data_IF_151673338782
#
_entry.id   IF_151673338782
#
_cell.length_a   1.000
_cell.length_b   1.000
_cell.length_c   1.000
_cell.angle_alpha   90.00
_cell.angle_beta   90.00
_cell.angle_gamma   90.00
#
_symmetry.space_group_name_H-M   'P 1'
#
loop_
_entity.id
_entity.type
_entity.pdbx_description
1 polymer ?
#
# COMPACT_ATOMS: atom_id res chain seq x y z
N UNK A 1 7.88 -11.88 7.49
CA UNK A 1 6.50 -12.34 7.87
C UNK A 1 5.97 -11.39 6.54
N UNK A 2 4.92 -12.08 6.24
CA UNK A 2 4.11 -11.10 5.43
C UNK A 2 2.92 -10.70 5.80
N UNK A 3 2.14 -9.53 6.19
CA UNK A 3 1.25 -9.25 6.58
C UNK A 3 0.43 -8.82 5.54
N UNK A 4 -1.10 -9.84 5.29
CA UNK A 4 -2.22 -9.38 4.44
C UNK A 4 -3.17 -9.02 5.53
N UNK A 5 -3.50 -7.51 4.76
CA UNK A 5 -4.49 -6.84 5.31
C UNK A 5 -6.03 -7.40 4.69
N UNK A 6 -6.62 -7.81 5.72
CA UNK A 6 -7.86 -8.37 5.09
C UNK A 6 -8.91 -7.57 4.62
N UNK A 7 -8.53 -5.96 4.50
CA UNK A 7 -9.52 -5.27 4.58
C UNK A 7 -9.45 -4.94 3.06
N UNK A 8 -8.18 -4.84 2.59
CA UNK A 8 -7.87 -4.15 1.14
C UNK A 8 -7.80 -5.05 0.08
N UNK A 9 -8.20 -6.80 0.53
CA UNK A 9 -8.42 -7.94 -0.04
C UNK A 9 -10.05 -8.14 0.28
N UNK A 10 -10.86 -7.43 1.06
CA UNK A 10 -12.23 -8.13 1.17
C UNK A 10 -12.93 -6.82 0.44
N UNK A 11 -14.03 -6.77 -0.12
CA UNK A 11 -15.01 -5.96 -0.96
C UNK A 11 -16.30 -6.14 -0.26
N UNK A 12 -16.47 -5.13 0.07
CA UNK A 12 -18.26 -4.93 0.41
C UNK A 12 -18.85 -4.94 -0.84
N UNK A 13 -19.17 -5.93 -1.16
CA UNK A 13 -20.44 -5.99 -1.91
C UNK A 13 -21.77 -5.06 -1.27
N UNK A 14 -23.06 -5.17 -1.21
CA UNK A 14 -24.59 -4.91 -1.12
C UNK A 14 -24.51 -5.66 0.71
N UNK A 15 -24.13 -6.37 1.23
CA UNK A 15 -23.98 -7.27 2.36
C UNK A 15 -22.91 -7.67 2.57
N UNK A 16 -22.71 -6.58 3.34
CA UNK A 16 -21.32 -6.41 4.52
C UNK A 16 -20.96 -7.55 5.16
N UNK A 17 -21.95 -8.23 5.51
CA UNK A 17 -22.20 -9.47 5.90
C UNK A 17 -21.79 -11.20 5.50
N UNK A 18 -21.61 -11.24 4.31
CA UNK A 18 -21.66 -12.60 4.18
C UNK A 18 -20.51 -13.14 3.53
N UNK A 19 -19.01 -12.00 2.99
CA UNK A 19 -18.33 -12.68 2.41
C UNK A 19 -16.66 -12.35 2.15
N UNK A 20 -16.12 -12.51 2.90
CA UNK A 20 -14.56 -12.51 2.56
C UNK A 20 -14.52 -12.72 0.82
N UNK A 21 -13.99 -11.97 0.18
CA UNK A 21 -13.68 -12.06 -1.57
C UNK A 21 -12.16 -12.02 -1.43
N UNK A 22 -11.32 -12.29 -1.54
CA UNK A 22 -9.98 -12.51 -1.77
C UNK A 22 -9.84 -12.05 -3.35
N UNK A 23 -8.97 -11.34 -4.01
CA UNK A 23 -9.23 -11.28 -5.95
C UNK A 23 -8.61 -12.33 -6.32
N UNK A 24 -7.61 -12.38 -5.37
CA UNK A 24 -6.64 -14.19 -5.59
C UNK A 24 -7.13 -15.34 -4.60
N UNK A 25 -6.41 -16.09 -4.56
CA UNK A 25 -6.38 -17.42 -3.70
C UNK A 25 -5.24 -16.78 -2.58
N UNK A 26 -5.84 -16.98 -1.27
CA UNK A 26 -4.89 -16.26 -0.48
C UNK A 26 -3.73 -17.17 -0.15
N UNK A 27 -2.35 -16.59 0.11
CA UNK A 27 -1.00 -17.72 0.08
C UNK A 27 -1.27 -18.72 1.39
N UNK A 28 -1.07 -19.66 1.21
CA UNK A 28 -0.94 -20.59 2.12
C UNK A 28 0.75 -21.01 2.33
N UNK A 29 1.23 -19.96 3.30
CA UNK A 29 2.21 -20.04 4.12
C UNK A 29 2.75 -19.97 5.47
N UNK A 30 3.50 -20.41 6.15
CA UNK A 30 3.21 -20.31 7.97
C UNK A 30 3.55 -18.58 8.23
N UNK A 31 4.29 -17.96 7.32
CA UNK A 31 4.34 -16.76 7.77
C UNK A 31 3.59 -15.79 7.09
N UNK A 32 2.31 -15.81 6.78
CA UNK A 32 0.97 -15.32 6.28
C UNK A 32 0.50 -14.98 7.46
N UNK A 33 0.52 -13.80 7.84
CA UNK A 33 -0.13 -13.26 9.11
C UNK A 33 -2.10 -13.38 9.13
N UNK A 34 -2.95 -14.00 9.69
CA UNK A 34 -4.53 -14.32 9.51
C UNK A 34 -4.59 -14.61 10.86
N UNK A 35 -5.94 -14.45 10.87
CA UNK A 35 -6.65 -15.08 12.38
C UNK A 35 -6.20 -16.54 13.11
N UNK A 36 -5.59 -17.20 12.00
CA UNK A 36 -4.92 -18.86 12.67
C UNK A 36 -3.61 -18.21 13.09
N UNK A 37 -2.73 -17.30 12.74
CA UNK A 37 -1.22 -16.93 12.89
C UNK A 37 -1.10 -15.56 12.89
N UNK A 38 -2.02 -14.70 14.48
CA UNK A 38 -1.82 -13.67 14.52
C UNK A 38 -0.18 -13.29 14.97
N UNK A 39 -0.02 -11.64 15.01
CA UNK A 39 0.30 -11.35 16.42
C UNK A 39 -0.27 -10.53 16.85
N UNK A 40 0.30 -10.23 18.13
CA UNK A 40 -0.50 -9.81 19.45
C UNK A 40 -1.63 -8.53 19.53
N UNK A 41 -1.24 -7.64 18.29
CA UNK A 41 -1.68 -6.64 18.20
C UNK A 41 -2.79 -6.74 16.95
N UNK A 42 -2.64 -8.28 16.13
CA UNK A 42 -3.45 -8.10 14.91
C UNK A 42 -5.12 -8.06 15.09
N UNK A 43 -5.88 -7.16 14.83
CA UNK A 43 -7.44 -7.68 14.95
C UNK A 43 -7.79 -8.16 13.40
N UNK A 44 -8.78 -8.92 12.94
CA UNK A 44 -9.45 -9.38 11.60
C UNK A 44 -9.80 -7.86 10.88
N UNK A 45 -10.02 -7.62 10.29
CA UNK A 45 -10.21 -6.56 9.34
C UNK A 45 -9.94 -5.68 9.29
N UNK A 46 -8.18 -5.51 9.82
CA UNK A 46 -7.39 -4.24 10.34
C UNK A 46 -7.56 -3.63 9.06
N UNK A 47 -7.54 -2.20 8.91
CA UNK A 47 -6.99 -1.28 7.62
C UNK A 47 -5.02 -1.14 7.59
N UNK A 48 -5.13 -0.90 6.65
CA UNK A 48 -3.66 -1.61 5.87
C UNK A 48 -2.82 -0.84 7.20
N UNK A 49 -3.37 0.65 6.97
CA UNK A 49 -2.49 1.80 7.60
C UNK A 49 -2.29 1.35 9.27
N UNK A 50 -3.13 0.35 9.78
CA UNK A 50 -3.26 0.10 11.28
C UNK A 50 -2.67 -1.54 11.05
N UNK A 51 -2.63 -1.69 10.69
CA UNK A 51 -1.94 -2.77 10.49
C UNK A 51 -0.23 -2.62 10.16
N UNK A 52 0.02 -1.91 9.76
CA UNK A 52 1.58 -1.47 9.64
C UNK A 52 2.15 -0.43 10.52
N UNK A 53 0.88 0.22 11.68
CA UNK A 53 1.42 1.02 12.77
C UNK A 53 1.68 -0.11 13.90
N UNK A 54 0.71 -1.06 14.10
CA UNK A 54 0.51 -2.28 15.40
C UNK A 54 1.72 -3.56 15.11
N UNK A 55 2.10 -3.67 13.59
CA UNK A 55 2.81 -4.67 13.62
C UNK A 55 4.50 -3.68 13.46
N UNK A 56 4.74 -2.61 13.58
CA UNK A 56 6.16 -1.70 13.75
C UNK A 56 5.85 -2.37 15.76
N UNK A 57 5.08 -1.71 16.38
CA UNK A 57 4.82 -1.44 17.76
C UNK A 57 5.08 -3.41 18.67
N UNK A 58 4.10 -4.39 17.32
CA UNK A 58 4.59 -5.91 18.01
C UNK A 58 6.20 -6.42 17.85
N UNK A 59 6.82 -5.78 16.95
CA UNK A 59 8.21 -6.18 16.07
C UNK A 59 9.19 -5.34 17.48
N UNK A 60 8.90 -4.05 17.85
CA UNK A 60 10.17 -3.53 18.92
C UNK A 60 9.48 -4.43 20.16
N UNK A 61 7.97 -4.72 20.27
CA UNK A 61 8.01 -5.34 21.86
C UNK A 61 8.70 -6.90 21.64
N UNK A 62 8.21 -7.50 20.58
CA UNK A 62 8.74 -9.32 20.67
C UNK A 62 10.16 -9.26 20.85
N UNK A 63 10.99 -8.40 20.08
CA UNK A 63 12.52 -8.08 20.27
C UNK A 63 13.27 -7.35 21.53
N UNK A 64 12.92 -6.69 22.11
CA UNK A 64 12.89 -6.13 23.29
C UNK A 64 13.44 -4.88 22.76
N UNK A 65 13.33 -4.30 21.83
CA UNK A 65 14.52 -3.01 21.23
C UNK A 65 14.40 -2.12 21.76
N UNK A 66 14.54 -1.33 22.31
CA UNK A 66 14.28 0.07 22.68
C UNK A 66 13.89 0.89 21.67
N UNK A 67 14.49 1.45 20.42
CA UNK A 67 13.63 2.11 19.49
C UNK A 67 13.57 0.87 18.37
N UNK A 68 12.72 1.09 17.43
CA UNK A 68 12.05 0.25 16.37
C UNK A 68 11.65 2.28 14.99
N UNK A 69 11.99 1.63 13.99
CA UNK A 69 12.18 2.87 12.79
C UNK A 69 11.42 1.88 11.73
N UNK A 70 10.38 2.15 11.19
CA UNK A 70 9.61 2.03 9.71
C UNK A 70 10.14 2.81 8.85
N UNK A 71 10.68 2.12 7.67
CA UNK A 71 10.89 2.68 6.91
C UNK A 71 9.94 2.78 5.54
N UNK A 72 9.49 3.81 5.06
CA UNK A 72 8.61 3.96 4.55
C UNK A 72 9.19 4.70 2.93
N UNK A 73 8.71 4.13 1.72
CA UNK A 73 8.74 5.02 0.59
C UNK A 73 8.26 6.59 0.29
N UNK A 74 7.17 7.15 1.08
CA UNK A 74 6.52 8.35 0.98
C UNK A 74 7.54 9.15 0.54
N UNK A 75 7.18 9.94 -0.12
CA UNK A 75 7.35 11.42 -1.22
C UNK A 75 6.44 12.51 -0.92
N UNK A 76 7.15 13.16 -0.56
CA UNK A 76 6.31 14.68 -0.67
C UNK A 76 5.55 15.10 -2.08
N UNK A 77 6.11 14.76 -3.49
CA UNK A 77 6.23 15.01 -4.53
C UNK A 77 4.22 13.97 -5.34
N UNK A 78 4.35 12.80 -4.21
CA UNK A 78 2.82 12.07 -4.73
C UNK A 78 1.82 12.62 -4.52
N UNK A 79 1.60 14.04 -3.33
CA UNK A 79 0.06 14.36 -2.81
C UNK A 79 0.49 14.92 -2.18
N UNK A 80 -0.15 16.58 -2.36
CA UNK A 80 -0.39 17.78 -0.97
C UNK A 80 -0.70 17.35 0.23
N UNK A 81 -1.26 16.20 0.48
CA UNK A 81 -1.55 15.29 1.65
C UNK A 81 -0.25 14.31 2.48
N UNK A 82 0.67 14.02 1.52
CA UNK A 82 1.86 13.48 1.86
C UNK A 82 2.69 14.54 2.05
N UNK A 83 3.23 15.72 1.29
CA UNK A 83 3.55 17.09 0.90
C UNK A 83 3.26 17.83 2.94
N UNK A 84 1.99 17.77 3.13
CA UNK A 84 1.96 18.44 4.20
C UNK A 84 2.19 17.52 5.52
N UNK A 85 2.19 16.18 5.59
CA UNK A 85 2.00 15.26 6.57
C UNK A 85 4.27 15.31 6.97
N UNK A 86 4.58 15.12 5.85
CA UNK A 86 6.08 15.53 6.08
C UNK A 86 6.80 17.41 6.27
N UNK A 87 6.21 18.15 5.88
CA UNK A 87 6.64 19.40 6.24
C UNK A 87 6.25 19.82 7.47
N UNK A 88 5.25 19.13 8.67
CA UNK A 88 4.83 19.56 9.84
C UNK A 88 5.98 19.50 10.68
N UNK A 89 6.75 20.28 10.99
CA UNK A 89 7.51 20.09 11.73
C UNK A 89 7.52 19.56 13.09
N UNK A 90 6.63 19.95 13.66
CA UNK A 90 5.79 19.58 14.81
C UNK A 90 5.80 18.44 15.31
N UNK A 91 5.82 17.05 14.75
CA UNK A 91 6.18 15.84 14.61
C UNK A 91 7.32 15.25 14.69
N UNK A 92 8.29 16.09 13.82
CA UNK A 92 9.62 15.44 13.07
C UNK A 92 10.51 15.24 14.83
N UNK A 93 11.36 13.97 14.10
CA UNK A 93 12.12 13.62 15.39
C UNK A 93 13.67 14.90 14.95
N UNK A 94 14.10 15.15 16.06
CA UNK A 94 15.51 15.94 16.06
C UNK A 94 15.43 16.74 14.59
N UNK A 95 14.58 17.87 14.71
CA UNK A 95 14.44 18.76 13.66
C UNK A 95 14.40 17.91 12.30
N UNK A 96 14.40 16.30 11.84
CA UNK A 96 13.77 15.95 10.71
C UNK A 96 12.54 15.19 10.36
N UNK A 97 12.11 16.41 9.83
CA UNK A 97 10.43 16.40 9.19
C UNK A 97 9.67 15.48 8.70
N UNK A 98 10.77 14.15 7.99
CA UNK A 98 10.06 13.12 7.17
C UNK A 98 10.43 11.33 9.03
N UNK A 99 10.47 12.18 9.74
CA UNK A 99 10.53 11.18 10.73
C UNK A 99 9.48 11.94 11.85
N UNK A 100 9.09 10.58 11.66
CA UNK A 100 6.96 11.12 12.50
C UNK A 100 6.96 10.21 13.53
N UNK A 101 6.63 10.12 14.57
CA UNK A 101 6.32 9.26 15.69
C UNK A 101 4.87 8.49 15.79
N UNK A 102 4.60 7.47 15.70
CA UNK A 102 3.68 6.70 15.92
C UNK A 102 3.37 5.89 16.91
N UNK A 103 4.08 5.51 17.72
CA UNK A 103 3.65 5.13 19.19
C UNK A 103 4.99 5.50 20.12
N UNK A 104 5.04 5.63 21.20
CA UNK A 104 6.21 5.48 22.47
C UNK A 104 7.08 4.32 21.86
N UNK A 105 8.72 4.95 21.46
CA UNK A 105 9.50 4.30 20.60
C UNK A 105 9.39 3.63 19.52
N UNK A 106 8.11 4.02 18.66
CA UNK A 106 8.08 3.33 17.31
C UNK A 106 7.44 4.67 16.65
N UNK A 107 9.17 5.07 15.64
CA UNK A 107 9.20 5.85 14.25
C UNK A 107 8.60 5.44 13.23
N UNK A 108 8.31 6.06 12.17
CA UNK A 108 8.38 6.07 11.03
C UNK A 108 9.47 7.02 10.01
N UNK A 109 10.40 6.74 9.27
CA UNK A 109 11.13 7.51 8.72
C UNK A 109 11.14 7.33 6.93
N UNK A 110 10.23 8.40 5.97
CA UNK A 110 10.49 8.49 4.82
C UNK A 110 12.02 9.08 4.09
N UNK A 111 13.13 8.37 3.84
CA UNK A 111 14.09 9.01 3.67
C UNK A 111 13.81 9.34 2.14
N UNK A 112 13.06 8.82 1.17
CA UNK A 112 12.79 9.93 0.24
C UNK A 112 11.85 10.80 0.37
N UNK A 113 11.87 11.46 0.92
CA UNK A 113 10.70 12.14 1.23
C UNK A 113 10.59 13.64 -0.14
N UNK A 114 11.96 14.25 -0.45
CA UNK A 114 12.30 15.17 -1.22
C UNK A 114 12.42 14.72 -2.90
N UNK A 115 12.44 13.06 -2.80
CA UNK A 115 12.44 12.65 -4.13
C UNK A 115 11.48 13.09 -5.25
N UNK A 116 11.77 13.22 -6.62
CA UNK A 116 10.64 13.57 -7.41
C UNK A 116 10.13 11.67 -7.92
N UNK A 117 9.27 12.04 -8.71
CA UNK A 117 8.99 10.74 -9.35
C UNK A 117 10.66 10.27 -10.52
N UNK A 118 10.78 11.54 -10.84
CA UNK A 118 11.82 11.49 -12.10
C UNK A 118 13.28 10.71 -11.43
N UNK A 119 13.43 11.31 -9.83
CA UNK A 119 14.50 10.39 -9.16
C UNK A 119 14.86 9.31 -8.82
N UNK A 120 13.15 8.36 -8.88
CA UNK A 120 13.47 7.10 -8.52
C UNK A 120 13.32 6.41 -9.79
N UNK A 121 13.01 6.49 -10.88
CA UNK A 121 13.36 6.29 -12.30
C UNK A 121 14.83 6.28 -12.15
N UNK A 122 15.68 7.51 -12.37
CA UNK A 122 16.67 7.30 -12.61
C UNK A 122 17.37 6.63 -11.90
N UNK A 123 17.19 6.69 -10.35
CA UNK A 123 18.04 5.81 -9.51
C UNK A 123 17.74 4.37 -10.06
N UNK A 124 16.60 3.81 -10.07
CA UNK A 124 16.12 2.51 -10.58
C UNK A 124 16.89 2.04 -12.04
N UNK A 125 17.38 3.39 -12.92
CA UNK A 125 17.82 2.87 -14.12
C UNK A 125 19.10 2.81 -13.86
N UNK A 126 20.15 3.63 -12.80
CA UNK A 126 21.52 3.85 -11.93
C UNK A 126 22.15 2.34 -12.15
N UNK A 127 20.96 1.68 -11.10
CA UNK A 127 21.08 0.92 -9.85
C UNK A 127 20.65 -0.37 -10.10
N UNK A 128 20.32 -0.37 -11.49
CA UNK A 128 19.47 -1.64 -12.34
C UNK A 128 18.36 -2.56 -10.58
N UNK A 129 17.57 -1.88 -10.40
CA UNK A 129 16.78 -2.23 -9.19
C UNK A 129 15.44 -3.13 -9.78
N UNK A 130 15.25 -4.06 -9.49
CA UNK A 130 13.80 -4.33 -9.59
C UNK A 130 13.02 -4.17 -9.86
N UNK A 131 12.14 -4.10 -10.36
CA UNK A 131 10.65 -3.07 -10.48
C UNK A 131 9.67 -3.91 -10.74
N UNK A 132 8.49 -4.10 -10.33
CA UNK A 132 7.28 -4.22 -10.89
C UNK A 132 6.41 -3.92 -12.11
N UNK A 133 6.59 -5.16 -12.96
CA UNK A 133 6.82 -5.04 -14.64
C UNK A 133 5.21 -4.35 -15.17
N UNK A 134 4.42 -4.62 -14.12
CA UNK A 134 3.21 -3.28 -14.50
C UNK A 134 3.38 -1.96 -15.12
N UNK A 135 4.41 -1.38 -14.44
CA UNK A 135 4.41 -0.27 -14.99
C UNK A 135 5.01 0.13 -16.23
N UNK A 136 5.80 -1.33 -16.82
CA UNK A 136 5.84 -1.08 -18.13
C UNK A 136 4.92 -1.23 -19.25
N UNK A 137 3.73 -2.17 -18.75
CA UNK A 137 2.35 -2.41 -19.29
C UNK A 137 1.36 -0.91 -19.45
N UNK A 138 1.58 0.12 -18.01
CA UNK A 138 1.09 1.18 -17.26
C UNK A 138 1.76 2.33 -18.58
N UNK A 139 3.15 2.04 -18.87
CA UNK A 139 3.56 3.13 -20.20
C UNK A 139 3.18 3.09 -21.50
N UNK A 140 3.20 1.37 -21.49
CA UNK A 140 2.65 0.85 -23.04
C UNK A 140 1.68 1.39 -23.12
N UNK A 141 0.55 1.29 -22.26
CA UNK A 141 -1.53 1.75 -22.14
C UNK A 141 -0.82 3.66 -22.60
N UNK A 142 0.25 4.17 -22.43
CA UNK A 142 0.06 5.28 -22.29
C UNK A 142 0.31 6.15 -21.13
N UNK A 143 -0.14 5.76 -20.19
CA UNK A 143 -0.26 6.26 -18.72
C UNK A 143 0.90 7.68 -18.54
N UNK A 144 0.56 8.40 -17.91
CA UNK A 144 1.42 9.43 -17.66
C UNK A 144 2.31 8.80 -16.37
N UNK A 145 3.84 9.02 -16.17
CA UNK A 145 4.12 8.79 -14.72
C UNK A 145 3.44 8.69 -13.98
N UNK A 146 2.61 10.03 -13.36
CA UNK A 146 2.07 10.20 -12.08
C UNK A 146 0.89 9.95 -12.21
N UNK A 147 0.74 9.03 -13.26
CA UNK A 147 -0.99 8.02 -13.49
C UNK A 147 -1.11 6.54 -12.81
N UNK A 148 0.57 6.11 -13.25
CA UNK A 148 0.80 4.73 -13.11
C UNK A 148 1.33 4.56 -11.84
N UNK A 149 0.09 4.18 -10.96
CA UNK A 149 -0.19 3.51 -9.32
C UNK A 149 -0.52 2.03 -9.58
N UNK A 150 0.48 1.63 -8.97
CA UNK A 150 0.37 -0.16 -8.95
C UNK A 150 -0.35 -0.08 -7.25
N UNK A 151 -1.44 -0.25 -7.17
CA UNK A 151 -2.25 -0.51 -6.25
C UNK A 151 -3.31 -1.57 -6.00
N UNK A 152 -4.33 -2.52 -5.52
CA UNK A 152 -5.18 -2.69 -5.38
C UNK A 152 -5.94 -2.49 -6.47
N UNK A 153 -6.71 -3.31 -7.52
CA UNK A 153 -8.25 -2.85 -8.22
C UNK A 153 -8.95 -2.42 -7.06
N UNK A 154 -9.28 -2.93 -6.28
CA UNK A 154 -10.51 -2.25 -4.99
C UNK A 154 -9.76 -0.91 -4.42
N UNK A 155 -9.01 -0.87 -4.85
CA UNK A 155 -8.50 0.68 -4.16
C UNK A 155 -8.52 1.98 -4.95
N UNK A 156 -9.54 2.96 -4.26
CA UNK A 156 -9.64 4.58 -5.11
C UNK A 156 -8.02 4.95 -5.30
N UNK A 157 -7.00 4.38 -5.33
CA UNK A 157 -5.62 4.88 -6.59
C UNK A 157 -5.34 4.47 -7.51
N UNK A 158 -6.54 2.72 -7.93
CA UNK A 158 -6.68 2.28 -9.03
C UNK A 158 -7.39 2.66 -10.01
N UNK A 159 -8.47 4.30 -10.19
CA UNK A 159 -9.63 4.63 -10.71
C UNK A 159 -8.92 4.76 -12.40
N UNK A 160 -7.54 5.38 -12.29
CA UNK A 160 -6.70 5.67 -13.16
C UNK A 160 -6.44 4.52 -14.29
N UNK A 161 -6.28 3.69 -13.82
CA UNK A 161 -5.45 2.37 -14.63
C UNK A 161 -6.86 1.55 -14.42
N UNK A 162 -7.98 1.35 -13.95
CA UNK A 162 -9.19 0.40 -13.15
C UNK A 162 -9.33 -0.30 -15.30
N UNK A 163 -9.51 0.37 -16.07
CA UNK A 163 -9.82 0.27 -17.25
C UNK A 163 -8.58 -0.74 -17.84
N UNK A 164 -7.43 -0.83 -17.68
CA UNK A 164 -6.27 -1.53 -17.92
C UNK A 164 -6.61 -3.22 -17.67
N UNK A 165 -6.87 -3.33 -16.41
CA UNK A 165 -7.27 -4.49 -16.11
C UNK A 165 -8.14 -5.26 -17.08
N UNK A 166 -9.05 -4.93 -18.10
CA UNK A 166 -9.81 -5.69 -19.10
C UNK A 166 -8.56 -6.10 -19.95
N UNK A 167 -7.69 -5.75 -20.52
CA UNK A 167 -6.33 -6.11 -21.00
C UNK A 167 -5.13 -6.93 -19.79
N UNK A 168 -4.69 -6.61 -19.07
CA UNK A 168 -3.76 -6.90 -18.58
C UNK A 168 -4.04 -8.01 -17.69
N UNK A 169 -5.44 -8.12 -17.11
CA UNK A 169 -5.91 -9.17 -15.87
C UNK A 169 -7.59 -9.50 -16.50
N UNK A 170 -7.92 -10.29 -17.71
CA UNK A 170 -9.27 -10.22 -17.52
C UNK A 170 -9.87 -11.02 -16.38
N UNK A 171 -9.76 -11.84 -15.63
CA UNK A 171 -9.95 -12.49 -14.67
C UNK A 171 -10.75 -11.82 -13.90
N UNK A 172 -9.30 -11.27 -13.45
CA UNK A 172 -8.97 -9.97 -12.18
C UNK A 172 -10.96 -8.82 -12.64
N UNK A 173 -10.61 -8.55 -13.85
CA UNK A 173 -11.80 -7.76 -14.24
C UNK A 173 -12.89 -8.05 -14.15
N UNK A 174 -13.09 -9.40 -14.78
CA UNK A 174 -14.51 -10.24 -14.72
C UNK A 174 -14.88 -10.26 -12.83
N UNK A 175 -14.02 -10.67 -11.88
CA UNK A 175 -14.15 -10.44 -10.50
C UNK A 175 -14.79 -9.00 -10.15
N UNK A 176 -13.89 -8.03 -10.73
CA UNK A 176 -14.34 -6.34 -10.31
C UNK A 176 -15.53 -6.01 -11.16
N UNK A 177 -16.11 -6.53 -12.38
CA UNK A 177 -17.22 -6.02 -12.55
C UNK A 177 -18.19 -6.30 -11.72
N UNK A 178 -18.31 -8.17 -11.67
CA UNK A 178 -19.39 -8.50 -11.09
C UNK A 178 -19.37 -8.46 -9.36
N UNK A 179 -18.63 -7.60 -8.52
CA UNK A 179 -18.62 -7.53 -7.58
C UNK A 179 -18.41 -5.59 -7.42
N UNK A 180 -18.27 -4.58 -8.22
CA UNK A 180 -18.06 -3.26 -8.20
C UNK A 180 -19.09 -2.49 -8.59
N UNK A 181 -20.62 -2.26 -8.27
CA UNK A 181 -21.07 -1.69 -8.93
C UNK A 181 -20.90 -0.67 -9.49
N UNK A 182 -20.85 -0.60 -11.20
CA UNK A 182 -20.22 1.07 -11.66
C UNK A 182 -19.43 0.98 -12.31
N UNK A 183 -18.29 -0.41 -11.75
CA UNK A 183 -16.89 -0.51 -12.14
C UNK A 183 -16.75 -0.37 -13.87
N UNK A 184 -17.36 -0.79 -14.54
CA UNK A 184 -17.60 -1.03 -15.81
C UNK A 184 -17.91 0.52 -16.41
N UNK A 185 -18.95 1.59 -15.96
CA UNK A 185 -19.06 2.81 -16.33
C UNK A 185 -18.29 4.08 -15.99
N UNK A 186 -16.73 3.75 -15.20
CA UNK A 186 -15.96 4.65 -15.04
C UNK A 186 -14.92 5.14 -15.74
N UNK A 187 -15.44 4.39 -17.07
CA UNK A 187 -14.37 4.11 -17.85
C UNK A 187 -14.63 4.68 -19.54
N UNK A 188 -15.62 5.76 -19.15
CA UNK A 188 -15.56 6.49 -20.11
C UNK A 188 -15.07 8.36 -20.23
#
# INVERSE_FOLDING_TARGET
RTALSSYEMYWYPWDDKKEEIWVRKMPDYPYVITLKNPFHHYRYRMHQEDLAKQFGRFYKESHDYQKTVCLLGIRADESLHRYSGIVNKKYGYDGACWITKQFKDVWCASPLYDWSNQDVWVANYRFQYDYNGLYDLYYKAGLKIDQMRVASPFNDYSKDSLNLYRVIDPEIWTKLVGRVRGANFGCI
#
